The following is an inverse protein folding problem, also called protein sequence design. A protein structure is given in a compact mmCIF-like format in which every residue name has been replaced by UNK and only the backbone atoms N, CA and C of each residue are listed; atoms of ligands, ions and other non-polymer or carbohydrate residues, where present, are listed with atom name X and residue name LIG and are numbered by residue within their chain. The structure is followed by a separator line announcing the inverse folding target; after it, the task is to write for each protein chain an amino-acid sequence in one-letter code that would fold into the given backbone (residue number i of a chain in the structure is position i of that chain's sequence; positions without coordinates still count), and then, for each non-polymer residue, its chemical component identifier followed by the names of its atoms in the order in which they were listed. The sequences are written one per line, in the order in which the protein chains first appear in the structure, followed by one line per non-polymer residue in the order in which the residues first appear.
data_IF_090074712624
#
_entry.id   IF_090074712624
#
_cell.length_a   1.000
_cell.length_b   1.000
_cell.length_c   1.000
_cell.angle_alpha   90.00
_cell.angle_beta   90.00
_cell.angle_gamma   90.00
#
_symmetry.space_group_name_H-M   'P 1'
#
loop_
_entity.id
_entity.type
_entity.pdbx_description
1 polymer ?
#
# COMPACT_ATOMS: atom_id res chain seq x y z
N UNK A 1 20.91 60.26 52.25
CA UNK A 1 21.19 60.11 53.41
C UNK A 1 20.42 59.60 54.06
N UNK A 2 19.45 59.02 54.70
CA UNK A 2 19.78 57.50 55.30
C UNK A 2 18.76 56.76 55.37
N UNK A 3 18.52 55.55 54.80
CA UNK A 3 18.91 54.33 55.24
C UNK A 3 18.75 53.70 56.38
N UNK A 4 17.73 52.07 56.48
CA UNK A 4 17.90 50.93 57.30
C UNK A 4 16.48 50.72 57.91
N UNK A 5 15.77 49.83 57.00
CA UNK A 5 15.42 48.46 57.76
C UNK A 5 15.38 48.40 59.61
N UNK A 6 14.45 47.88 60.38
CA UNK A 6 14.36 46.22 59.53
C UNK A 6 12.79 46.09 60.90
N UNK A 7 11.68 45.08 60.78
CA UNK A 7 11.49 43.89 61.61
C UNK A 7 10.56 43.23 61.46
N UNK A 8 10.61 41.85 61.39
CA UNK A 8 9.79 40.98 61.35
C UNK A 8 8.66 40.80 61.89
N UNK A 9 6.98 40.61 62.33
CA UNK A 9 6.73 39.21 62.45
C UNK A 9 4.93 39.28 62.30
N UNK A 10 4.55 38.22 61.44
CA UNK A 10 3.78 37.19 61.60
C UNK A 10 2.02 37.89 61.85
N UNK A 11 1.24 37.40 60.90
CA UNK A 11 -0.24 36.37 61.25
C UNK A 11 -1.00 37.55 61.57
N UNK A 12 -2.31 37.74 61.16
CA UNK A 12 -3.88 37.75 61.17
C UNK A 12 -4.11 37.63 60.29
N UNK A 13 -5.33 36.34 60.24
CA UNK A 13 -6.13 36.16 59.20
C UNK A 13 -7.34 37.18 58.19
N UNK A 14 -7.77 36.89 57.08
CA UNK A 14 -8.83 37.62 56.80
C UNK A 14 -9.59 36.40 55.56
N UNK A 15 -10.69 35.53 56.18
CA UNK A 15 -11.61 34.94 55.28
C UNK A 15 -12.49 35.51 54.51
N UNK A 16 -12.34 34.62 53.26
CA UNK A 16 -13.80 34.99 52.46
C UNK A 16 -14.26 33.33 51.76
N UNK A 17 -15.21 32.98 52.48
CA UNK A 17 -16.35 32.38 51.87
C UNK A 17 -16.36 32.98 50.49
N UNK A 18 -16.89 32.02 49.11
CA UNK A 18 -17.27 30.73 49.01
C UNK A 18 -17.35 30.59 47.61
N UNK A 19 -16.89 29.21 47.02
CA UNK A 19 -18.01 28.15 46.45
C UNK A 19 -17.39 27.11 45.65
N UNK A 20 -18.22 25.90 46.23
CA UNK A 20 -17.90 24.73 46.07
C UNK A 20 -18.52 24.42 44.29
N UNK A 21 -17.17 24.34 43.08
CA UNK A 21 -17.71 23.52 42.25
C UNK A 21 -17.00 21.86 42.47
N UNK A 22 -18.06 21.00 41.96
CA UNK A 22 -17.52 19.84 41.84
C UNK A 22 -17.37 19.16 40.54
N UNK A 23 -16.09 19.59 40.05
CA UNK A 23 -16.02 18.93 38.90
C UNK A 23 -15.95 17.21 38.91
N UNK A 24 -16.60 16.73 38.33
CA UNK A 24 -17.01 15.58 37.69
C UNK A 24 -16.01 15.24 36.80
N UNK A 25 -14.90 14.77 37.21
CA UNK A 25 -14.09 13.80 36.17
C UNK A 25 -14.65 13.22 35.45
N UNK A 26 -15.31 13.30 33.81
CA UNK A 26 -15.74 12.53 32.90
C UNK A 26 -13.95 12.24 32.26
N UNK A 27 -13.33 11.54 32.46
CA UNK A 27 -12.52 10.51 32.16
C UNK A 27 -12.46 10.04 30.70
N UNK A 28 -12.51 10.82 29.76
CA UNK A 28 -12.50 10.01 28.04
C UNK A 28 -11.41 9.41 28.31
N UNK A 29 -11.52 8.25 27.96
CA UNK A 29 -10.43 7.09 27.52
C UNK A 29 -10.01 7.24 26.57
N UNK A 30 -9.00 7.98 25.94
CA UNK A 30 -8.49 8.33 24.49
C UNK A 30 -7.37 6.48 24.91
N UNK A 31 -8.06 5.86 23.45
CA UNK A 31 -7.15 4.60 23.66
C UNK A 31 -5.87 5.04 23.17
N UNK A 32 -4.89 5.10 24.02
CA UNK A 32 -3.64 5.43 23.51
C UNK A 32 -3.03 4.29 22.58
N UNK A 33 -3.22 4.54 21.54
CA UNK A 33 -2.73 3.90 20.68
C UNK A 33 -1.45 3.56 20.72
N UNK A 34 -0.47 2.66 21.07
CA UNK A 34 0.42 2.56 21.36
C UNK A 34 1.32 2.62 19.82
N UNK A 35 2.72 3.52 19.61
CA UNK A 35 3.51 3.79 18.23
C UNK A 35 3.47 2.17 17.48
N UNK A 36 3.42 2.13 16.47
CA UNK A 36 3.85 0.73 15.73
C UNK A 36 5.76 0.60 16.17
N UNK A 37 5.93 -0.94 16.38
CA UNK A 37 6.98 -1.08 16.59
C UNK A 37 8.46 -0.77 15.58
N UNK A 38 9.22 -0.22 16.55
CA UNK A 38 10.44 0.65 15.72
C UNK A 38 11.85 -0.71 15.35
N UNK A 39 11.32 -2.29 15.69
CA UNK A 39 12.32 -2.92 15.99
C UNK A 39 11.39 -4.30 15.67
N UNK A 40 11.68 -5.09 14.82
CA UNK A 40 11.68 -6.06 14.12
C UNK A 40 11.85 -7.12 14.82
N UNK A 41 11.33 -8.82 15.47
CA UNK A 41 11.06 -9.69 15.44
C UNK A 41 12.18 -10.36 14.27
N UNK A 42 13.34 -10.70 14.37
CA UNK A 42 13.97 -11.57 13.57
C UNK A 42 13.47 -13.43 13.38
N UNK A 43 12.84 -13.43 12.52
CA UNK A 43 12.72 -15.02 12.03
C UNK A 43 13.92 -15.29 11.62
N UNK A 44 13.86 -17.19 12.20
CA UNK A 44 15.12 -18.10 11.61
C UNK A 44 15.23 -17.78 10.32
N UNK A 45 16.24 -17.64 9.61
CA UNK A 45 16.94 -17.48 8.08
C UNK A 45 16.52 -18.57 7.37
N UNK A 46 15.92 -18.57 6.34
CA UNK A 46 16.69 -19.64 5.12
C UNK A 46 17.61 -18.92 4.58
N UNK A 47 18.10 -19.64 3.50
CA UNK A 47 19.40 -19.03 2.77
C UNK A 47 18.21 -17.74 1.69
N UNK A 48 18.92 -16.51 1.68
CA UNK A 48 17.82 -15.76 1.55
C UNK A 48 18.32 -15.90 -0.45
N UNK A 49 16.77 -15.55 -0.94
CA UNK A 49 16.28 -16.06 -2.54
C UNK A 49 17.41 -15.02 -3.21
N UNK A 50 17.80 -15.38 -4.14
CA UNK A 50 18.96 -15.28 -5.10
C UNK A 50 18.37 -14.19 -5.76
N UNK A 51 18.87 -13.08 -5.47
CA UNK A 51 18.79 -11.22 -5.86
C UNK A 51 19.41 -11.98 -7.31
N UNK A 52 18.30 -10.68 -8.26
CA UNK A 52 18.95 -10.55 -9.21
C UNK A 52 18.87 -9.02 -9.73
N UNK A 53 20.07 -8.66 -9.87
CA UNK A 53 20.14 -7.43 -9.89
C UNK A 53 20.27 -6.64 -11.52
N UNK A 54 19.52 -5.50 -11.37
CA UNK A 54 19.48 -4.74 -12.75
C UNK A 54 19.99 -3.68 -11.97
N UNK A 55 20.63 -2.90 -13.34
CA UNK A 55 21.15 -1.06 -13.25
C UNK A 55 20.46 -0.35 -14.29
N UNK A 56 20.64 0.72 -14.41
CA UNK A 56 20.16 1.48 -15.24
C UNK A 56 18.32 1.57 -15.76
N UNK A 57 18.38 2.50 -16.99
CA UNK A 57 16.50 1.94 -17.64
C UNK A 57 16.44 0.67 -18.69
N UNK A 58 15.35 0.26 -18.32
CA UNK A 58 14.70 -1.27 -19.00
C UNK A 58 14.48 -0.33 -20.69
N UNK A 59 14.28 -1.05 -21.34
CA UNK A 59 14.22 -1.16 -22.66
C UNK A 59 12.52 -1.08 -22.62
N UNK A 60 11.31 -0.32 -23.10
CA UNK A 60 9.84 0.31 -22.93
C UNK A 60 9.87 -0.45 -24.57
N UNK A 61 8.66 -1.38 -24.06
CA UNK A 61 7.97 -2.76 -25.27
C UNK A 61 6.70 -2.07 -25.16
N UNK A 62 6.08 -1.75 -24.82
CA UNK A 62 4.89 -1.00 -24.71
C UNK A 62 4.96 0.33 -23.87
N UNK A 63 4.90 1.57 -24.54
CA UNK A 63 4.68 3.00 -24.24
C UNK A 63 3.41 3.02 -23.04
N UNK A 64 2.08 2.39 -23.49
CA UNK A 64 1.01 3.15 -23.20
C UNK A 64 -0.08 1.34 -23.45
N UNK A 65 0.21 0.45 -22.07
CA UNK A 65 -0.69 -0.64 -22.26
C UNK A 65 -2.58 -0.23 -22.30
N UNK A 66 -2.66 0.74 -21.99
CA UNK A 66 -4.44 1.16 -22.14
C UNK A 66 -4.27 2.54 -21.98
N UNK A 67 -4.75 3.48 -22.98
CA UNK A 67 -5.01 5.06 -22.96
C UNK A 67 -6.52 5.10 -22.15
N UNK A 68 -6.46 5.99 -21.37
CA UNK A 68 -7.53 6.58 -20.82
C UNK A 68 -9.00 6.95 -21.99
N UNK A 69 -9.89 5.86 -21.97
CA UNK A 69 -11.23 5.72 -22.66
C UNK A 69 -12.11 7.25 -22.95
N UNK A 70 -11.90 7.64 -21.88
CA UNK A 70 -12.60 8.74 -21.44
C UNK A 70 -12.16 10.67 -20.89
N UNK A 71 -10.61 10.59 -21.64
CA UNK A 71 -9.78 11.87 -20.92
C UNK A 71 -10.69 13.28 -20.94
N UNK A 72 -10.30 13.80 -20.13
CA UNK A 72 -11.21 15.27 -19.69
C UNK A 72 -9.91 16.40 -19.30
N UNK A 73 -9.49 17.26 -19.67
CA UNK A 73 -8.88 18.35 -19.30
C UNK A 73 -8.88 18.67 -17.31
N UNK A 74 -7.42 18.69 -16.73
CA UNK A 74 -7.14 17.96 -15.96
C UNK A 74 -7.27 16.78 -15.02
N UNK A 75 -7.48 16.09 -15.67
CA UNK A 75 -7.39 14.62 -15.18
C UNK A 75 -5.83 14.28 -15.12
N UNK A 76 -5.44 13.60 -14.24
CA UNK A 76 -3.87 12.98 -13.54
C UNK A 76 -3.85 11.76 -14.50
N UNK A 77 -3.76 12.09 -15.66
CA UNK A 77 -3.62 10.55 -16.52
C UNK A 77 -1.48 10.47 -16.70
N UNK A 78 -1.13 9.27 -16.48
CA UNK A 78 0.15 8.77 -16.60
C UNK A 78 0.14 7.38 -17.57
N UNK A 79 0.86 7.53 -18.73
CA UNK A 79 1.03 6.49 -19.63
C UNK A 79 1.56 5.18 -18.79
N UNK A 80 1.44 3.97 -19.21
CA UNK A 80 1.74 3.01 -18.08
C UNK A 80 2.40 2.40 -18.77
N UNK A 81 3.65 2.69 -19.08
CA UNK A 81 4.44 1.58 -19.30
C UNK A 81 5.40 0.28 -19.11
N UNK A 82 5.43 -0.98 -20.27
CA UNK A 82 5.75 -1.70 -19.85
C UNK A 82 7.08 -2.20 -20.60
N UNK A 83 8.13 -2.90 -20.31
CA UNK A 83 9.24 -3.02 -20.84
C UNK A 83 9.84 -4.56 -20.67
N UNK A 84 11.21 -4.41 -20.42
CA UNK A 84 11.89 -5.76 -20.29
C UNK A 84 13.42 -5.07 -20.02
N UNK A 85 14.13 -5.75 -19.02
CA UNK A 85 15.44 -5.12 -18.95
C UNK A 85 16.26 -6.72 -18.71
N UNK A 86 17.75 -6.55 -18.97
CA UNK A 86 18.71 -7.45 -18.58
C UNK A 86 19.41 -7.55 -17.69
N UNK A 87 19.31 -8.65 -16.38
CA UNK A 87 19.87 -8.48 -15.11
C UNK A 87 21.62 -8.57 -15.55
N UNK A 88 22.09 -8.37 -14.50
CA UNK A 88 23.73 -8.79 -14.51
C UNK A 88 24.19 -10.06 -14.62
N UNK A 89 23.32 -11.06 -14.35
CA UNK A 89 23.51 -12.55 -14.35
C UNK A 89 22.85 -12.63 -15.97
N UNK A 90 22.23 -12.32 -16.40
CA UNK A 90 21.46 -12.27 -17.68
C UNK A 90 20.01 -12.97 -17.43
N UNK A 91 19.52 -12.78 -16.94
CA UNK A 91 18.53 -13.04 -16.21
C UNK A 91 17.61 -11.64 -17.23
N UNK A 92 16.50 -12.45 -18.18
CA UNK A 92 15.48 -11.51 -18.15
C UNK A 92 14.04 -11.04 -17.72
N UNK A 93 14.08 -9.20 -17.72
CA UNK A 93 12.71 -9.30 -16.83
C UNK A 93 11.95 -8.39 -17.60
N UNK A 94 10.41 -8.56 -17.41
CA UNK A 94 9.25 -7.52 -17.37
C UNK A 94 9.45 -6.81 -16.18
N UNK A 95 9.15 -5.21 -16.49
CA UNK A 95 9.29 -4.01 -15.73
C UNK A 95 8.03 -3.20 -16.05
N UNK A 96 7.42 -3.04 -14.89
CA UNK A 96 7.65 -3.07 -13.59
C UNK A 96 7.69 -4.81 -13.18
N UNK A 97 6.62 -5.17 -13.86
CA UNK A 97 6.35 -6.47 -13.72
C UNK A 97 5.55 -7.54 -14.27
N UNK A 98 6.10 -8.39 -14.46
CA UNK A 98 4.92 -9.56 -15.11
C UNK A 98 3.85 -9.24 -15.05
N UNK A 99 2.73 -9.20 -15.73
CA UNK A 99 1.05 -9.11 -14.74
C UNK A 99 0.66 -9.36 -16.14
N UNK A 100 -1.24 -9.72 -15.52
CA UNK A 100 -2.35 -10.13 -16.10
C UNK A 100 -2.92 -8.87 -16.87
N UNK A 101 -2.60 -7.65 -17.02
CA UNK A 101 -3.52 -6.98 -17.14
C UNK A 101 -4.13 -7.16 -18.61
N UNK A 102 -3.51 -7.71 -19.87
CA UNK A 102 -3.56 -7.37 -20.72
C UNK A 102 -4.90 -8.10 -21.32
N UNK A 103 -5.01 -9.60 -20.32
CA UNK A 103 -5.54 -11.09 -20.73
C UNK A 103 -6.77 -11.13 -19.48
N UNK A 104 -6.38 -10.44 -18.09
CA UNK A 104 -7.68 -10.95 -16.96
C UNK A 104 -8.38 -9.78 -16.87
N UNK A 105 -9.83 -10.16 -16.53
CA UNK A 105 -11.02 -9.13 -16.79
C UNK A 105 -10.59 -8.51 -15.51
N UNK A 106 -11.27 -7.10 -15.90
CA UNK A 106 -10.80 -5.99 -15.13
C UNK A 106 -12.15 -5.99 -13.95
N UNK A 107 -11.68 -5.88 -13.24
CA UNK A 107 -12.84 -5.67 -11.95
C UNK A 107 -14.32 -4.43 -12.20
N UNK A 108 -15.13 -4.51 -11.90
CA UNK A 108 -15.64 -3.51 -11.76
C UNK A 108 -15.81 -2.72 -11.16
N UNK A 109 -15.74 -1.53 -11.46
CA UNK A 109 -15.49 0.40 -11.00
C UNK A 109 -16.42 0.60 -10.22
N UNK A 110 -15.94 0.59 -8.91
CA UNK A 110 -16.40 1.39 -7.73
C UNK A 110 -16.07 2.93 -8.01
N UNK A 111 -15.02 3.58 -8.72
CA UNK A 111 -14.94 4.44 -8.67
C UNK A 111 -13.63 4.62 -10.02
N UNK A 112 -14.04 5.27 -10.78
CA UNK A 112 -13.32 5.15 -12.69
C UNK A 112 -13.26 6.11 -13.38
N UNK A 113 -12.63 7.54 -13.14
CA UNK A 113 -12.69 8.35 -14.42
C UNK A 113 -12.67 8.23 -15.75
N UNK A 114 -11.36 6.86 -16.07
CA UNK A 114 -11.22 6.67 -16.95
C UNK A 114 -12.49 6.04 -18.36
N UNK A 115 -13.53 5.29 -17.33
CA UNK A 115 -14.49 4.74 -17.31
C UNK A 115 -15.54 5.41 -17.55
N UNK A 116 -15.64 6.38 -17.24
CA UNK A 116 -16.62 7.71 -16.49
C UNK A 116 -18.03 7.30 -15.34
N UNK A 117 -17.45 6.13 -14.64
CA UNK A 117 -17.95 5.73 -13.34
C UNK A 117 -17.05 6.68 -12.35
N UNK A 118 -18.25 7.69 -11.74
CA UNK A 118 -17.84 8.61 -11.32
C UNK A 118 -19.04 9.06 -9.90
N UNK A 119 -19.57 7.88 -9.36
CA UNK A 119 -20.36 8.09 -8.17
C UNK A 119 -20.20 9.18 -7.12
N UNK A 120 -21.27 9.91 -6.87
CA UNK A 120 -20.77 11.16 -5.67
C UNK A 120 -20.65 10.16 -4.12
N UNK A 121 -21.31 9.69 -4.27
CA UNK A 121 -21.34 8.48 -2.75
C UNK A 121 -21.74 7.05 -2.85
N UNK A 122 -21.63 6.26 -1.55
CA UNK A 122 -22.52 4.89 -2.11
C UNK A 122 -23.47 4.86 -2.46
N UNK A 123 -24.23 5.79 -1.81
CA UNK A 123 -25.92 6.10 -2.59
C UNK A 123 -26.03 5.99 -3.54
N UNK A 124 -25.33 6.02 -4.65
CA UNK A 124 -25.09 6.18 -6.28
C UNK A 124 -24.89 4.44 -6.54
N UNK A 125 -23.93 4.38 -5.84
CA UNK A 125 -23.33 2.38 -6.52
C UNK A 125 -25.04 1.23 -5.81
N UNK A 126 -24.87 0.92 -6.94
CA UNK A 126 -25.98 -0.20 -7.30
C UNK A 126 -24.86 -1.55 -7.33
N UNK A 127 -24.72 -1.95 -6.16
CA UNK A 127 -24.27 -3.71 -5.95
C UNK A 127 -24.89 -4.85 -6.39
N UNK A 128 -26.15 -4.74 -6.80
CA UNK A 128 -26.55 -5.73 -7.34
C UNK A 128 -26.37 -5.82 -8.54
N UNK A 129 -25.89 -4.95 -9.64
CA UNK A 129 -25.61 -4.69 -10.98
C UNK A 129 -23.37 -5.24 -10.87
N UNK A 130 -23.44 -5.30 -9.80
CA UNK A 130 -21.94 -6.33 -9.90
C UNK A 130 -22.10 -7.78 -9.83
N UNK A 131 -21.43 -8.25 -10.90
CA UNK A 131 -21.64 -9.98 -10.68
C UNK A 131 -20.97 -10.56 -10.16
N UNK A 132 -21.42 -12.06 -9.51
CA UNK A 132 -20.96 -12.46 -8.47
C UNK A 132 -20.13 -13.78 -9.31
N UNK A 133 -18.60 -13.87 -8.30
CA UNK A 133 -17.92 -14.80 -9.30
C UNK A 133 -18.09 -16.13 -8.49
N UNK A 134 -18.85 -16.73 -8.82
CA UNK A 134 -18.82 -18.29 -8.38
C UNK A 134 -17.81 -18.97 -7.80
N UNK A 135 -17.39 -19.03 -7.02
CA UNK A 135 -16.22 -19.96 -6.60
C UNK A 135 -16.92 -21.17 -5.55
N UNK A 136 -17.68 -21.46 -4.91
CA UNK A 136 -18.17 -22.08 -3.93
C UNK A 136 -20.11 -22.26 -3.77
N UNK A 137 -20.04 -23.11 -4.38
CA UNK A 137 -21.89 -23.33 -4.55
C UNK A 137 -22.58 -23.12 -3.64
N UNK A 138 -21.77 -23.76 -2.40
CA UNK A 138 -22.32 -23.45 -0.81
C UNK A 138 -21.56 -22.37 0.00
N UNK A 139 -21.06 -21.71 -0.95
CA UNK A 139 -20.64 -20.05 0.07
C UNK A 139 -21.88 -19.43 0.34
N UNK A 140 -21.07 -18.22 1.14
CA UNK A 140 -21.77 -17.25 1.35
C UNK A 140 -21.25 -15.96 0.23
N UNK A 141 -22.04 -15.20 -0.29
CA UNK A 141 -21.74 -13.97 -1.13
C UNK A 141 -21.05 -12.58 -0.23
N UNK A 142 -19.84 -12.92 -0.08
CA UNK A 142 -18.86 -11.68 0.09
C UNK A 142 -18.20 -10.27 -1.08
N UNK A 143 -18.96 -9.12 -0.89
CA UNK A 143 -18.58 -8.10 -1.09
C UNK A 143 -16.93 -7.44 -1.03
N UNK A 144 -16.50 -7.43 -1.80
CA UNK A 144 -14.90 -6.62 -1.18
C UNK A 144 -15.25 -5.37 -1.76
N UNK A 145 -14.26 -4.60 -1.37
CA UNK A 145 -14.13 -3.05 -1.84
C UNK A 145 -12.61 -2.75 -1.38
N UNK A 146 -11.53 -2.23 -2.64
CA UNK A 146 -10.50 -1.99 -2.98
C UNK A 146 -9.64 -0.98 -3.59
N UNK A 147 -8.82 -0.34 -3.20
CA UNK A 147 -7.80 0.90 -3.74
C UNK A 147 -6.42 0.24 -3.88
N UNK A 148 -5.85 0.37 -5.03
CA UNK A 148 -4.26 0.47 -5.10
C UNK A 148 -3.37 1.62 -5.42
N UNK A 149 -2.27 2.29 -4.74
CA UNK A 149 -1.20 3.20 -5.30
C UNK A 149 -0.41 1.75 -6.02
N UNK A 150 -0.06 1.09 -7.47
CA UNK A 150 -1.26 2.04 -8.25
C UNK A 150 -2.09 0.71 -8.89
N UNK A 151 -1.27 -0.37 -9.04
CA UNK A 151 -2.11 -1.84 -9.85
C UNK A 151 -2.72 -2.73 -8.50
N UNK A 152 -3.29 -3.80 -8.78
CA UNK A 152 -3.43 -4.86 -8.26
C UNK A 152 -3.99 -6.17 -8.77
N UNK A 153 -3.71 -7.57 -9.18
CA UNK A 153 -4.46 -8.48 -9.34
C UNK A 153 -5.02 -9.17 -8.15
N UNK A 154 -6.19 -9.62 -8.05
CA UNK A 154 -6.60 -10.41 -7.06
C UNK A 154 -7.03 -11.84 -7.38
N UNK A 155 -6.69 -12.84 -6.57
CA UNK A 155 -6.65 -13.78 -6.39
C UNK A 155 -7.39 -14.43 -5.42
N UNK A 156 -8.43 -15.48 -5.69
CA UNK A 156 -8.80 -16.00 -3.97
C UNK A 156 -9.18 -17.74 -4.57
N UNK A 157 -8.18 -18.52 -3.79
CA UNK A 157 -7.87 -19.75 -3.67
C UNK A 157 -7.29 -19.92 -4.77
N UNK A 158 -6.14 -18.94 -5.19
CA UNK A 158 -5.65 -18.92 -6.63
C UNK A 158 -5.65 -18.76 -7.86
N UNK A 159 -7.31 -18.84 -8.28
CA UNK A 159 -7.99 -18.32 -8.98
C UNK A 159 -7.83 -16.20 -8.96
N UNK A 160 -7.25 -16.17 -10.41
CA UNK A 160 -7.26 -14.86 -10.57
C UNK A 160 -8.81 -14.39 -11.13
N UNK A 161 -9.41 -13.45 -10.31
CA UNK A 161 -10.68 -13.14 -10.03
C UNK A 161 -10.76 -11.89 -10.94
N UNK A 162 -9.85 -11.07 -11.05
CA UNK A 162 -9.53 -9.87 -12.26
C UNK A 162 -8.95 -9.04 -11.73
N UNK A 163 -8.50 -8.24 -12.18
CA UNK A 163 -7.02 -7.28 -11.94
C UNK A 163 -7.97 -5.47 -12.03
N UNK A 164 -6.92 -4.36 -11.70
CA UNK A 164 -7.05 -3.12 -11.19
C UNK A 164 -7.31 -3.11 -12.97
N UNK A 165 -8.59 -1.62 -13.26
CA UNK A 165 -9.12 -1.05 -14.54
C UNK A 165 -8.15 -0.25 -15.16
N UNK A 166 -6.93 0.49 -14.07
CA UNK A 166 -6.23 1.89 -14.27
C UNK A 166 -4.73 1.37 -13.94
N UNK A 167 -4.08 1.04 -14.86
CA UNK A 167 -2.75 0.53 -14.47
C UNK A 167 -1.97 1.46 -13.38
N UNK A 168 -2.15 3.23 -13.90
CA UNK A 168 -1.27 3.93 -12.74
C UNK A 168 -1.94 5.32 -12.59
N UNK A 169 -2.33 6.17 -13.39
CA UNK A 169 -3.49 7.28 -13.27
C UNK A 169 -4.25 7.22 -14.10
N UNK A 170 -5.55 7.80 -13.78
CA UNK A 170 -5.99 7.99 -12.59
C UNK A 170 -5.95 7.22 -11.78
N UNK A 171 -6.18 7.44 -10.19
CA UNK A 171 -6.29 6.53 -9.57
C UNK A 171 -8.18 6.30 -9.74
N UNK A 172 -8.01 4.81 -8.82
CA UNK A 172 -9.24 4.31 -9.21
C UNK A 172 -9.92 3.59 -8.20
N UNK A 173 -11.31 3.02 -7.98
CA UNK A 173 -11.85 1.79 -6.80
C UNK A 173 -12.21 0.55 -7.66
N UNK A 174 -12.40 -0.36 -6.86
CA UNK A 174 -12.84 -1.58 -7.10
C UNK A 174 -13.94 -2.22 -6.10
N UNK A 175 -15.06 -2.65 -6.78
CA UNK A 175 -15.62 -3.76 -6.27
C UNK A 175 -16.04 -4.88 -6.82
N UNK A 176 -15.72 -5.93 -5.81
CA UNK A 176 -15.94 -7.72 -6.03
C UNK A 176 -17.27 -8.00 -5.53
N UNK A 177 -18.33 -8.96 -5.98
CA UNK A 177 -19.00 -9.92 -5.29
C UNK A 177 -18.41 -11.22 -5.36
N UNK A 178 -18.44 -12.25 -4.44
CA UNK A 178 -17.49 -13.46 -4.60
C UNK A 178 -18.42 -14.24 -3.89
N UNK A 179 -18.80 -15.18 -4.54
CA UNK A 179 -19.82 -16.79 -3.71
C UNK A 179 -18.63 -17.67 -3.10
N UNK A 180 -17.55 -17.57 -2.16
CA UNK A 180 -17.22 -18.17 -1.51
C UNK A 180 -17.11 -18.97 -0.02
N UNK A 181 -16.37 -20.52 0.16
CA UNK A 181 -16.66 -20.62 1.52
C UNK A 181 -15.67 -20.58 2.22
N UNK A 182 -15.74 -20.60 3.50
CA UNK A 182 -14.44 -20.47 4.50
C UNK A 182 -13.94 -21.87 4.94
N UNK A 183 -12.42 -21.82 5.16
CA UNK A 183 -11.25 -20.73 4.90
C UNK A 183 -11.11 -20.87 3.39
N UNK A 184 -10.93 -19.59 3.42
CA UNK A 184 -10.69 -18.83 1.74
C UNK A 184 -9.09 -18.26 2.19
N UNK A 185 -8.02 -18.40 1.02
CA UNK A 185 -6.97 -17.45 0.92
C UNK A 185 -7.55 -16.21 -0.12
N UNK A 186 -7.27 -15.08 0.46
CA UNK A 186 -7.17 -13.97 -0.70
C UNK A 186 -5.12 -13.35 -0.97
N UNK A 187 -5.44 -13.49 -2.06
CA UNK A 187 -4.01 -13.31 -2.46
C UNK A 187 -3.83 -11.79 -3.79
N UNK A 188 -2.79 -11.11 -3.06
CA UNK A 188 -2.96 -10.11 -4.16
C UNK A 188 -1.81 -9.55 -4.47
N UNK A 189 -1.07 -9.19 -5.87
CA UNK A 189 0.04 -9.12 -6.52
C UNK A 189 -0.52 -7.55 -6.30
N UNK A 190 0.53 -6.68 -5.73
CA UNK A 190 0.24 -5.31 -5.92
C UNK A 190 1.58 -4.77 -6.69
N UNK A 191 1.39 -3.35 -7.56
CA UNK A 191 2.54 -2.90 -8.02
C UNK A 191 2.61 -1.40 -8.33
N UNK A 192 3.79 -0.46 -7.40
CA UNK A 192 3.71 0.79 -7.79
C UNK A 192 4.30 0.46 -8.98
N UNK A 193 3.60 1.61 -9.99
CA UNK A 193 3.41 1.81 -11.31
C UNK A 193 4.93 2.59 -11.31
N UNK A 194 5.82 2.47 -12.42
CA UNK A 194 7.01 3.49 -13.30
C UNK A 194 6.77 3.86 -14.26
N UNK A 195 7.20 5.20 -14.80
CA UNK A 195 7.40 5.40 -15.49
C UNK A 195 8.91 6.07 -16.17
N UNK A 196 10.10 5.21 -15.63
CA UNK A 196 11.66 5.03 -15.46
C UNK A 196 11.44 3.92 -15.14
N UNK A 197 10.84 2.86 -16.22
CA UNK A 197 11.10 1.34 -16.37
C UNK A 197 12.55 0.45 -15.73
N UNK A 198 12.29 -0.12 -14.69
CA UNK A 198 13.33 -0.75 -14.38
C UNK A 198 13.97 0.42 -12.93
N UNK A 199 13.33 1.49 -13.24
CA UNK A 199 14.52 2.30 -11.68
C UNK A 199 13.32 2.38 -10.21
N UNK A 200 11.60 1.93 -10.68
CA UNK A 200 10.88 2.46 -9.29
C UNK A 200 10.51 3.96 -9.33
N UNK A 201 11.06 4.60 -10.48
CA UNK A 201 10.86 6.41 -10.26
C UNK A 201 9.44 6.64 -11.53
N UNK A 202 9.02 7.90 -11.00
CA UNK A 202 7.62 8.64 -11.50
C UNK A 202 8.32 10.10 -11.73
N UNK A 203 7.22 10.48 -12.93
CA UNK A 203 7.39 12.08 -13.07
C UNK A 203 6.33 12.81 -12.08
N UNK A 204 6.65 13.23 -11.14
CA UNK A 204 5.76 14.15 -9.86
C UNK A 204 6.07 15.42 -10.29
N UNK A 205 5.07 16.53 -10.25
CA UNK A 205 5.43 17.57 -9.92
C UNK A 205 6.91 18.42 -10.84
N UNK A 206 7.11 18.31 -11.68
CA UNK A 206 8.41 18.53 -12.61
C UNK A 206 9.80 17.90 -12.08
N UNK A 207 9.58 16.50 -11.19
CA UNK A 207 10.65 15.97 -10.85
C UNK A 207 10.53 14.72 -11.44
N UNK A 208 11.67 14.02 -11.98
CA UNK A 208 11.66 13.37 -13.37
C UNK A 208 11.76 12.00 -12.75
N UNK A 209 12.73 11.90 -11.77
CA UNK A 209 12.96 11.24 -10.60
C UNK A 209 12.81 10.99 -9.37
N UNK A 210 11.10 10.58 -8.91
CA UNK A 210 10.42 11.01 -7.85
C UNK A 210 10.08 8.66 -7.77
N UNK A 211 10.70 8.49 -6.54
CA UNK A 211 10.60 7.23 -6.06
C UNK A 211 8.95 7.25 -5.66
N UNK A 212 8.10 6.20 -6.38
CA UNK A 212 6.43 5.72 -5.88
C UNK A 212 6.59 5.81 -4.34
N UNK A 213 5.45 5.81 -4.14
CA UNK A 213 4.35 5.21 -2.58
C UNK A 213 3.53 4.38 -3.19
N UNK A 214 3.84 3.14 -3.48
CA UNK A 214 2.72 1.86 -3.72
C UNK A 214 2.04 1.72 -2.28
N UNK A 215 1.18 1.35 -2.31
CA UNK A 215 0.26 0.50 -1.31
C UNK A 215 -1.34 -0.35 -1.81
N UNK A 216 -1.76 -0.84 -0.77
CA UNK A 216 -3.16 -1.59 -0.88
C UNK A 216 -4.00 -1.23 0.00
N UNK A 217 -5.43 -0.72 -0.39
CA UNK A 217 -6.28 -0.75 0.54
C UNK A 217 -7.71 -1.95 0.79
N UNK A 218 -8.27 -3.15 1.28
CA UNK A 218 -9.26 -3.40 0.62
C UNK A 218 -10.20 -3.37 2.54
N UNK A 219 -11.47 -3.86 1.97
CA UNK A 219 -12.61 -3.83 3.13
C UNK A 219 -13.41 -5.30 2.35
N UNK A 220 -13.91 -6.18 3.19
CA UNK A 220 -14.75 -7.18 2.57
C UNK A 220 -15.66 -7.62 3.82
N UNK A 221 -17.52 -7.86 3.30
CA UNK A 221 -18.38 -7.64 3.66
C UNK A 221 -18.86 -8.55 4.95
N UNK A 222 -17.47 -9.23 5.38
CA UNK A 222 -17.29 -10.37 6.19
C UNK A 222 -16.67 -10.36 7.24
N UNK A 223 -15.97 -8.71 7.01
CA UNK A 223 -15.06 -8.63 8.24
C UNK A 223 -13.98 -8.51 8.08
N UNK A 224 -13.10 -9.01 7.08
CA UNK A 224 -11.55 -8.93 6.44
C UNK A 224 -11.40 -7.54 6.20
N UNK A 225 -10.70 -7.03 6.68
CA UNK A 225 -9.94 -5.89 6.47
C UNK A 225 -8.77 -5.46 6.40
N UNK A 226 -8.33 -5.42 5.37
CA UNK A 226 -6.26 -4.76 5.27
C UNK A 226 -6.02 -4.30 6.34
N UNK A 227 -5.06 -4.76 7.39
CA UNK A 227 -4.54 -4.58 8.63
C UNK A 227 -3.25 -5.34 8.68
N UNK A 228 -2.25 -5.28 9.50
CA UNK A 228 -1.10 -6.15 9.94
C UNK A 228 -1.29 -7.61 10.53
N UNK A 229 -2.44 -8.17 10.25
CA UNK A 229 -2.64 -9.32 10.13
C UNK A 229 -2.16 -9.75 8.64
N UNK A 230 -2.38 -9.07 7.82
CA UNK A 230 -1.74 -9.29 6.25
C UNK A 230 -0.04 -9.91 6.25
N UNK A 231 0.27 -11.06 5.42
CA UNK A 231 1.41 -11.23 4.75
C UNK A 231 2.03 -10.41 3.80
N UNK A 232 2.79 -9.62 4.17
CA UNK A 232 3.34 -8.64 2.88
C UNK A 232 5.05 -9.09 2.21
N UNK A 233 5.39 -9.38 1.25
CA UNK A 233 6.68 -9.67 0.80
C UNK A 233 7.10 -8.99 -0.49
N UNK A 234 8.01 -8.27 -0.79
CA UNK A 234 9.22 -7.59 -1.99
C UNK A 234 9.52 -8.16 -2.87
N UNK A 235 9.30 -7.87 -4.08
CA UNK A 235 9.87 -8.95 -5.34
C UNK A 235 10.89 -8.15 -5.98
N UNK A 236 10.53 -7.10 -6.05
CA UNK A 236 11.26 -5.87 -6.82
C UNK A 236 11.58 -4.38 -5.81
N UNK A 237 12.91 -4.09 -5.67
CA UNK A 237 12.75 -3.31 -4.70
C UNK A 237 14.07 -2.14 -5.44
N UNK A 238 13.84 -0.85 -5.66
CA UNK A 238 14.14 0.50 -6.64
C UNK A 238 13.68 1.28 -6.22
N UNK A 239 14.02 3.05 -6.40
CA UNK A 239 15.93 2.56 -6.64
C UNK A 239 16.88 3.05 -5.55
N UNK A 240 17.90 2.10 -6.20
CA UNK A 240 18.67 1.94 -5.05
C UNK A 240 20.01 2.30 -5.44
N UNK A 241 21.09 2.83 -4.53
CA UNK A 241 22.52 3.72 -4.80
C UNK A 241 23.13 2.43 -5.18
N UNK A 242 22.99 1.58 -4.16
CA UNK A 242 23.80 -0.23 -4.59
C UNK A 242 22.85 -1.28 -4.14
N UNK A 243 22.93 -2.42 -4.69
CA UNK A 243 22.12 -3.77 -4.36
C UNK A 243 22.04 -3.50 -2.66
N UNK A 244 23.17 -3.49 -2.51
CA UNK A 244 23.13 -3.81 -0.82
C UNK A 244 22.68 -2.81 -0.06
N UNK A 245 22.08 -1.72 -0.54
CA UNK A 245 20.95 -0.91 0.50
C UNK A 245 19.66 -1.10 0.68
N UNK A 246 19.99 -3.01 0.04
CA UNK A 246 19.14 -4.12 0.64
C UNK A 246 19.55 -4.68 1.25
N UNK A 247 19.25 -5.00 2.82
CA UNK A 247 19.85 -5.73 3.86
C UNK A 247 18.52 -6.90 4.10
N UNK A 248 18.87 -8.27 3.89
CA UNK A 248 17.90 -9.29 3.93
C UNK A 248 18.06 -9.82 5.70
N UNK A 249 17.06 -9.90 6.39
CA UNK A 249 16.66 -10.88 7.28
C UNK A 249 15.33 -11.85 7.38
N UNK A 250 16.40 -12.89 7.01
CA UNK A 250 15.16 -14.19 6.52
C UNK A 250 14.78 -13.48 4.58
N UNK A 251 13.07 -13.38 5.27
CA UNK A 251 12.41 -13.11 4.00
C UNK A 251 11.83 -11.48 4.48
N UNK A 252 12.53 -10.81 5.06
CA UNK A 252 12.29 -9.39 5.29
C UNK A 252 13.38 -8.88 3.94
N UNK A 253 13.03 -7.98 3.21
CA UNK A 253 13.82 -6.74 2.60
C UNK A 253 13.98 -5.40 3.43
N UNK A 254 14.80 -5.08 4.28
CA UNK A 254 14.59 -4.16 4.66
C UNK A 254 15.98 -2.98 4.22
N UNK A 255 14.96 -1.77 4.02
CA UNK A 255 15.87 -0.54 3.49
C UNK A 255 15.66 0.79 4.44
N UNK A 256 15.26 0.25 5.78
CA UNK A 256 14.75 1.41 6.53
C UNK A 256 16.00 1.92 7.12
N UNK A 257 17.19 1.35 7.14
CA UNK A 257 18.74 2.06 7.17
C UNK A 257 18.85 3.32 6.52
N UNK A 258 18.01 3.47 5.54
CA UNK A 258 17.82 4.31 4.11
C UNK A 258 17.27 5.84 5.26
N UNK A 259 16.77 5.78 5.88
CA UNK A 259 16.46 6.86 6.67
C UNK A 259 15.10 7.27 6.92
N UNK A 260 14.18 5.98 6.80
CA UNK A 260 12.61 5.98 6.69
C UNK A 260 12.04 4.84 5.92
N UNK A 261 10.93 4.76 6.02
CA UNK A 261 9.98 3.91 5.18
C UNK A 261 8.51 4.44 4.28
N UNK A 262 8.96 5.94 4.33
CA UNK A 262 7.85 7.29 4.06
C UNK A 262 8.76 8.08 3.24
N UNK A 263 8.12 8.94 2.78
CA UNK A 263 8.07 10.25 2.16
C UNK A 263 7.88 11.33 3.43
N UNK A 264 9.11 12.37 2.95
CA UNK A 264 10.36 12.71 2.84
C UNK A 264 11.37 12.05 3.43
N UNK A 265 11.41 11.24 4.19
CA UNK A 265 11.89 10.91 5.58
C UNK A 265 13.08 9.80 4.72
N UNK A 266 12.93 8.78 4.07
CA UNK A 266 13.33 8.23 3.61
C UNK A 266 14.65 9.26 2.38
N UNK A 267 16.37 8.68 2.57
CA UNK A 267 16.91 8.99 1.62
C UNK A 267 17.01 8.48 0.55
N UNK A 268 16.74 9.14 -0.49
CA UNK A 268 16.77 9.32 -2.04
C UNK A 268 17.76 8.75 -2.70
N UNK A 269 18.09 7.71 -3.53
CA UNK A 269 19.20 7.80 -4.19
C UNK A 269 19.84 8.93 -5.09
N UNK A 270 21.08 9.42 -5.29
CA UNK A 270 21.77 10.19 -6.02
C UNK A 270 22.19 9.33 -7.91
N UNK A 271 22.07 8.45 -7.83
CA UNK A 271 22.56 8.24 -9.22
C UNK A 271 21.14 7.78 -10.38
N UNK A 272 19.56 8.60 -10.04
CA UNK A 272 18.93 8.89 -11.55
C UNK A 272 19.18 7.78 -12.35
N UNK A 273 19.18 8.07 -13.57
CA UNK A 273 19.12 7.11 -14.34
C UNK A 273 19.89 5.74 -14.13
N UNK A 274 20.84 5.49 -13.43
CA UNK A 274 21.94 4.92 -13.42
C UNK A 274 21.73 4.51 -12.12
N UNK A 275 20.22 4.21 -10.98
CA UNK A 275 20.22 3.47 -10.49
C UNK A 275 20.25 1.82 -10.24
N UNK A 276 20.42 1.17 -9.67
CA UNK A 276 20.31 -0.65 -9.20
C UNK A 276 18.60 -0.76 -8.82
N UNK A 277 18.51 -2.01 -9.06
CA UNK A 277 16.80 -2.55 -8.62
C UNK A 277 17.17 -3.69 -8.30
N UNK A 278 17.29 -4.37 -6.72
CA UNK A 278 17.13 -5.61 -6.53
C UNK A 278 15.62 -6.44 -6.70
N UNK A 279 15.42 -7.53 -7.47
CA UNK A 279 14.23 -8.27 -7.71
C UNK A 279 14.88 -9.96 -6.90
N UNK A 280 13.19 -10.63 -6.89
CA UNK A 280 13.91 -11.96 -6.40
C UNK A 280 12.70 -12.77 -7.29
N UNK A 281 12.80 -13.96 -7.44
CA UNK A 281 11.97 -14.64 -8.53
C UNK A 281 10.36 -14.85 -7.42
N UNK A 282 8.81 -14.26 -8.29
CA UNK A 282 7.99 -14.92 -7.92
C UNK A 282 7.67 -16.18 -7.71
N UNK A 283 7.31 -16.71 -6.16
CA UNK A 283 7.59 -18.03 -6.35
C UNK A 283 6.26 -19.15 -6.67
N UNK A 284 6.04 -19.89 -7.75
CA UNK A 284 5.31 -20.64 -8.42
C UNK A 284 4.15 -21.14 -7.18
N UNK A 285 2.70 -20.70 -7.32
CA UNK A 285 1.66 -20.93 -6.63
C UNK A 285 1.95 -20.12 -5.63
N UNK A 286 2.19 -18.66 -5.31
CA UNK A 286 2.45 -18.49 -4.31
C UNK A 286 0.78 -17.54 -4.07
N UNK A 287 -0.45 -17.84 -4.52
CA UNK A 287 -1.70 -17.53 -4.65
C UNK A 287 -2.98 -18.82 -4.36
N UNK A 288 -1.94 -19.96 -4.08
CA UNK A 288 -2.69 -20.99 -3.88
C UNK A 288 -3.10 -21.44 -2.29
N UNK A 289 -4.19 -21.89 -1.78
CA UNK A 289 -4.62 -22.04 -0.27
C UNK A 289 -3.34 -22.59 0.43
N UNK A 290 -2.88 -23.77 0.27
CA UNK A 290 -1.96 -24.89 0.68
C UNK A 290 -0.32 -23.93 0.63
N UNK A 291 -0.01 -22.58 -0.45
CA UNK A 291 1.30 -22.03 -0.06
C UNK A 291 1.59 -21.79 1.82
N UNK A 292 3.01 -22.05 1.24
CA UNK A 292 3.37 -22.21 2.83
C UNK A 292 4.24 -20.08 2.73
N UNK A 293 3.11 -19.53 3.43
CA UNK A 293 3.56 -18.05 4.21
C UNK A 293 4.13 -17.93 5.43
N UNK A 294 4.41 -18.89 5.95
CA UNK A 294 4.96 -18.77 7.34
C UNK A 294 5.77 -17.92 7.69
N UNK A 295 6.71 -17.90 6.65
CA UNK A 295 8.09 -16.93 6.79
C UNK A 295 7.89 -15.67 5.96
N UNK A 296 7.11 -15.54 5.80
CA UNK A 296 6.26 -14.10 4.94
C UNK A 296 6.39 -12.90 6.19
N UNK A 297 7.14 -11.94 6.34
CA UNK A 297 6.58 -10.83 6.89
C UNK A 297 5.19 -10.14 6.78
N UNK A 298 4.55 -9.93 8.58
CA UNK A 298 3.63 -9.34 8.05
C UNK A 298 3.32 -7.86 7.72
N UNK A 299 2.66 -7.54 7.06
CA UNK A 299 2.07 -5.94 6.69
C UNK A 299 2.20 -5.69 7.45
N UNK A 300 2.81 -4.01 6.96
CA UNK A 300 3.15 -2.94 7.78
C UNK A 300 1.74 -1.57 7.44
N UNK A 301 1.34 -1.16 8.65
CA UNK A 301 0.31 -0.48 8.79
C UNK A 301 0.46 1.00 8.34
N UNK A 302 0.38 2.02 7.58
CA UNK A 302 0.56 3.37 7.12
C UNK A 302 -0.73 4.00 7.06
N UNK A 303 -0.75 5.23 7.78
CA UNK A 303 -2.08 6.56 7.60
C UNK A 303 -1.83 7.56 6.27
N UNK A 304 -3.29 7.25 6.45
CA UNK A 304 -3.72 7.90 5.16
C UNK A 304 -2.93 9.22 4.70
N UNK A 305 -2.23 10.10 5.32
CA UNK A 305 -1.15 11.44 5.32
C UNK A 305 0.26 10.50 4.64
N UNK A 306 0.23 9.16 5.22
CA UNK A 306 1.99 8.88 4.65
C UNK A 306 1.87 8.36 3.24
N UNK A 307 0.48 7.55 2.68
CA UNK A 307 0.41 7.41 1.37
C UNK A 307 -0.07 8.36 0.18
N UNK A 308 0.07 9.35 0.38
CA UNK A 308 0.16 10.44 -0.32
C UNK A 308 -1.68 10.24 -1.00
N UNK A 309 -2.56 9.44 -1.15
CA UNK A 309 -3.91 9.52 -1.33
C UNK A 309 -5.19 10.41 -0.70
N UNK A 310 -4.47 11.78 -0.16
CA UNK A 310 -5.82 12.49 0.59
C UNK A 310 -6.25 12.97 -0.60
N UNK A 311 -7.74 13.13 -0.89
CA UNK A 311 -8.33 13.70 -1.68
C UNK A 311 -8.42 12.76 -3.02
N UNK A 312 -7.70 11.87 -2.89
CA UNK A 312 -8.17 11.00 -3.76
C UNK A 312 -9.76 10.36 -3.90
N UNK A 313 -10.62 10.80 -5.69
CA UNK A 313 -11.86 10.37 -4.97
C UNK A 313 -12.30 8.62 -4.82
N UNK A 314 -11.75 8.43 -5.26
CA UNK A 314 -11.67 6.92 -5.39
C UNK A 314 -11.98 5.96 -3.91
N UNK A 315 -11.22 6.77 -2.71
CA UNK A 315 -11.35 6.44 -1.77
C UNK A 315 -12.05 7.23 -1.05
N UNK A 316 -11.69 8.77 -0.68
CA UNK A 316 -12.61 9.54 -0.08
C UNK A 316 -14.46 9.45 0.17
N UNK A 317 -14.55 9.35 -1.31
CA UNK A 317 -15.89 9.45 -1.32
C UNK A 317 -16.96 8.06 -0.91
N UNK A 318 -16.22 7.06 -0.43
CA UNK A 318 -16.50 5.91 -0.41
C UNK A 318 -16.62 5.21 1.58
N UNK A 319 -16.51 6.42 2.64
CA UNK A 319 -15.91 6.15 4.12
C UNK A 319 -16.54 4.47 4.37
N UNK A 320 -17.84 4.82 3.71
CA UNK A 320 -18.68 3.26 4.47
C UNK A 320 -17.72 2.06 3.47
N UNK A 321 -16.76 1.59 2.43
CA UNK A 321 -16.26 1.12 1.99
C UNK A 321 -14.84 0.53 2.55
N UNK A 322 -14.76 1.60 3.01
CA UNK A 322 -13.00 1.36 4.12
C UNK A 322 -13.01 1.69 5.36
N UNK A 323 -14.41 2.00 5.58
CA UNK A 323 -14.05 2.83 7.12
C UNK A 323 -13.69 1.17 7.88
N UNK A 324 -12.37 1.37 8.94
CA UNK A 324 -11.94 -0.33 9.53
C UNK A 324 -10.49 -0.67 9.06
N UNK A 325 -10.55 -0.68 7.91
CA UNK A 325 -9.73 -1.03 6.87
C UNK A 325 -8.34 -0.05 7.13
N UNK A 326 -7.01 -0.04 6.84
CA UNK A 326 -5.81 -0.11 6.85
C UNK A 326 -4.91 -0.22 5.88
N UNK A 327 -4.07 1.21 5.09
CA UNK A 327 -2.91 0.90 3.98
C UNK A 327 -2.31 0.50 4.57
N UNK A 328 -1.73 -0.64 3.91
CA UNK A 328 -0.85 -2.12 3.76
C UNK A 328 0.19 -2.34 2.51
N UNK A 329 1.25 -2.48 3.70
CA UNK A 329 2.47 -2.94 2.41
C UNK A 329 3.57 -3.46 2.97
N UNK A 330 4.92 -3.38 2.34
CA UNK A 330 6.05 -3.84 2.90
C UNK A 330 6.65 -2.80 4.10
N UNK A 331 7.89 -3.05 4.10
CA UNK A 331 8.37 -2.08 5.17
C UNK A 331 9.19 -0.78 4.67
N UNK A 332 8.79 -0.66 3.42
CA UNK A 332 9.08 0.56 2.35
C UNK A 332 8.13 1.30 1.58
N UNK A 333 6.91 2.13 1.57
CA UNK A 333 6.24 2.93 0.49
C UNK A 333 7.65 3.25 -0.75
N UNK A 334 8.30 3.65 -0.16
CA UNK A 334 9.51 4.57 -1.07
C UNK A 334 10.02 3.44 -2.38
N UNK A 335 10.12 2.35 -1.86
CA UNK A 335 11.39 1.58 -2.27
C UNK A 335 10.73 0.05 -3.15
N UNK A 336 9.53 -0.34 -2.18
CA UNK A 336 8.97 -1.94 -2.57
C UNK A 336 8.19 -1.84 -3.56
N UNK A 337 8.40 -1.53 -4.81
CA UNK A 337 7.33 -1.55 -6.01
C UNK A 337 7.02 -2.93 -6.67
N UNK A 338 7.04 -3.93 -6.39
CA UNK A 338 6.19 -5.09 -6.38
C UNK A 338 6.40 -5.47 -4.90
N UNK A 339 4.93 -5.46 -4.52
CA UNK A 339 4.82 -6.85 -3.52
C UNK A 339 3.66 -7.44 -3.64
N UNK A 340 3.88 -8.65 -2.96
CA UNK A 340 2.50 -10.00 -2.69
C UNK A 340 2.10 -10.07 -1.30
N UNK A 341 0.73 -9.78 -1.28
CA UNK A 341 0.18 -9.78 -0.13
C UNK A 341 -0.91 -11.18 -0.21
N UNK A 342 -1.03 -11.35 1.21
CA UNK A 342 -1.79 -12.68 1.39
C UNK A 342 -2.65 -12.76 3.14
N UNK A 343 -3.50 -13.10 2.80
CA UNK A 343 -4.39 -13.10 3.96
C UNK A 343 -5.27 -14.66 3.62
N UNK A 344 -5.26 -15.56 4.74
CA UNK A 344 -6.05 -16.56 4.95
C UNK A 344 -6.86 -16.00 6.04
N UNK A 345 -8.80 -16.24 5.52
CA UNK A 345 -9.63 -15.89 6.26
C UNK A 345 -10.34 -17.59 6.19
N UNK A 346 -10.77 -17.10 7.96
CA UNK A 346 -10.93 -18.46 8.68
C UNK A 346 -12.39 -18.45 8.88
#
# INVERSE_FOLDING_TARGET
MLKVRHAQRSLSARAWLALAATAALLGAAQAQQSPPPSKLPLPKADPPAKRIITQGLGKTVTEDLIPCANPKPGMNLRKNPVGEITAMDGTKLTVPVANNFATAPKLPDLYNECAGVTPKDMSEVDLNKVPIVELDKDGEVITGFMVADNYFELYINGQLIGVDATPYTPFNSHVVRLRVKRPYTIAVLAQDWEDKLGLGMEVFQGNTCHSGDGEFVAKFSDGTVTDSTWKAQSFYISPLQHPDDVVEYGNVHDTSHLGGRIHPLARLPTCREYCFAVHYPIPDGWMNPNFDDSKWPRAFEYLDQEVGIVGVPGYWRYPEAFIGSRWIWTISLVFDNTVLLRKMVR
#
